data_IF_061095795009
#
_entry.id   IF_061095795009
#
_cell.length_a   1.000
_cell.length_b   1.000
_cell.length_c   1.000
_cell.angle_alpha   90.00
_cell.angle_beta   90.00
_cell.angle_gamma   90.00
#
_symmetry.space_group_name_H-M   'P 1'
#
loop_
_entity.id
_entity.type
_entity.pdbx_description
1 polymer ?
#
# COMPACT_ATOMS: atom_id res chain seq x y z
N UNK A 1 2.64 9.44 -5.26
CA UNK A 1 1.81 8.03 -4.47
C UNK A 1 2.66 8.05 -3.33
N UNK A 2 2.27 7.79 -2.15
CA UNK A 2 3.03 7.39 -1.38
C UNK A 2 3.95 6.55 -1.63
N UNK A 3 5.48 6.61 -0.47
CA UNK A 3 6.52 5.47 -0.85
C UNK A 3 6.00 4.66 0.10
N UNK A 4 6.48 3.54 -0.19
CA UNK A 4 6.51 2.00 0.67
C UNK A 4 7.92 1.43 1.25
N UNK A 5 7.82 0.57 1.95
CA UNK A 5 8.97 -0.05 2.75
C UNK A 5 8.79 -1.29 2.72
N UNK A 6 9.93 -2.04 2.29
CA UNK A 6 10.28 -3.58 2.27
C UNK A 6 11.51 -3.56 2.41
N UNK A 7 11.45 -4.47 3.58
CA UNK A 7 12.68 -4.37 4.70
C UNK A 7 12.80 -3.04 4.91
N UNK A 8 14.34 -3.00 4.90
CA UNK A 8 15.19 -1.24 4.52
C UNK A 8 15.09 -0.81 3.89
N UNK A 9 14.36 -1.03 2.75
CA UNK A 9 14.24 -0.35 1.55
C UNK A 9 13.25 0.43 1.43
N UNK A 10 13.03 2.07 0.73
CA UNK A 10 11.57 2.53 0.58
C UNK A 10 11.73 2.30 -0.91
N UNK A 11 9.86 1.95 -1.45
CA UNK A 11 9.67 1.61 -2.68
C UNK A 11 8.63 2.62 -3.38
N UNK A 12 9.42 3.63 -3.96
CA UNK A 12 8.10 4.49 -4.86
C UNK A 12 7.18 3.76 -5.96
N UNK A 13 6.78 3.84 -5.67
CA UNK A 13 5.77 2.63 -7.12
C UNK A 13 5.88 3.61 -8.65
N UNK A 14 5.74 5.00 -8.57
CA UNK A 14 5.84 6.20 -9.38
C UNK A 14 7.38 5.74 -10.01
N UNK A 15 8.61 5.46 -9.39
CA UNK A 15 9.66 5.51 -10.40
C UNK A 15 10.09 4.58 -10.93
N UNK A 16 10.56 4.45 -11.85
CA UNK A 16 10.56 3.54 -13.22
C UNK A 16 11.47 2.33 -12.47
N UNK A 17 12.40 2.27 -11.67
CA UNK A 17 13.30 1.36 -11.37
C UNK A 17 12.89 0.66 -10.36
N UNK A 18 11.84 1.44 -9.72
CA UNK A 18 10.98 0.28 -8.58
C UNK A 18 10.21 -0.52 -9.20
N UNK A 19 9.23 0.48 -10.18
CA UNK A 19 8.50 -0.40 -10.43
C UNK A 19 8.73 -2.11 -11.28
N UNK A 20 10.25 -1.96 -11.38
CA UNK A 20 10.58 -3.39 -11.90
C UNK A 20 10.81 -4.38 -10.93
N UNK A 21 11.44 -3.39 -9.60
CA UNK A 21 11.16 -3.80 -8.02
C UNK A 21 10.15 -4.66 -7.54
N UNK A 22 9.11 -3.81 -8.23
CA UNK A 22 7.47 -4.33 -7.37
C UNK A 22 7.19 -5.17 -8.40
N UNK A 23 7.62 -6.26 -9.47
CA UNK A 23 6.68 -7.52 -10.13
C UNK A 23 7.74 -8.65 -9.83
N UNK A 24 9.44 -8.55 -9.22
CA UNK A 24 9.98 -9.04 -8.66
C UNK A 24 9.28 -9.68 -7.14
N UNK A 25 9.07 -8.57 -6.39
CA UNK A 25 8.03 -8.50 -5.41
C UNK A 25 7.21 -9.01 -5.21
N UNK A 26 6.04 -8.82 -6.14
CA UNK A 26 4.72 -9.45 -6.21
C UNK A 26 5.02 -11.15 -6.54
N UNK A 27 6.01 -11.96 -7.46
CA UNK A 27 6.10 -13.08 -7.53
C UNK A 27 6.80 -13.51 -7.27
N UNK A 28 6.89 -13.48 -5.15
CA UNK A 28 7.54 -13.78 -4.02
C UNK A 28 6.20 -13.39 -2.94
N UNK A 29 5.19 -12.88 -3.36
CA UNK A 29 4.26 -12.69 -2.32
C UNK A 29 4.47 -11.84 -1.58
N UNK A 30 5.74 -11.21 -1.69
CA UNK A 30 6.17 -9.96 -0.61
C UNK A 30 4.64 -8.90 -0.20
N UNK A 31 4.81 -8.51 1.10
CA UNK A 31 4.43 -7.52 1.38
C UNK A 31 5.21 -6.34 2.03
N UNK A 32 4.28 -4.95 1.20
CA UNK A 32 5.11 -3.70 1.61
C UNK A 32 4.48 -3.30 2.75
N UNK A 33 4.97 -1.95 3.62
CA UNK A 33 4.51 -1.64 4.59
C UNK A 33 4.19 0.24 4.40
N UNK A 34 3.15 0.50 5.13
CA UNK A 34 3.16 1.71 4.39
C UNK A 34 3.69 2.25 6.37
N UNK A 35 4.41 3.40 5.96
CA UNK A 35 5.05 4.26 6.77
C UNK A 35 4.34 5.01 7.70
N UNK A 36 2.65 5.25 7.38
CA UNK A 36 1.96 5.96 7.83
C UNK A 36 1.23 6.43 8.86
N UNK A 37 1.75 5.13 10.01
CA UNK A 37 1.28 5.17 11.43
C UNK A 37 2.52 3.89 11.87
N UNK A 38 2.56 4.19 13.55
CA UNK A 38 3.57 3.24 13.97
C UNK A 38 2.58 2.66 15.42
N UNK A 39 3.06 1.06 14.92
CA UNK A 39 3.68 0.25 13.91
C UNK A 39 3.49 0.41 12.05
N UNK A 40 4.02 0.16 11.52
CA UNK A 40 3.59 0.44 9.85
C UNK A 40 2.41 -0.72 9.28
N UNK A 41 2.03 -0.22 8.50
CA UNK A 41 0.33 -1.23 8.48
C UNK A 41 1.38 -2.19 6.98
N UNK A 42 0.97 -3.51 6.94
CA UNK A 42 0.93 -4.22 5.60
C UNK A 42 0.47 -3.84 4.62
N UNK A 43 0.48 -4.32 3.45
CA UNK A 43 0.55 -3.28 1.97
C UNK A 43 0.44 -4.59 1.26
N UNK A 44 -0.40 -5.08 -0.38
CA UNK A 44 -0.12 -5.99 -1.00
C UNK A 44 0.15 -5.46 -2.58
N UNK A 45 0.76 -6.12 -3.18
CA UNK A 45 1.11 -6.12 -4.09
C UNK A 45 -0.03 -6.44 -5.68
N UNK A 46 -0.93 -6.52 -5.98
CA UNK A 46 -1.92 -6.57 -7.27
C UNK A 46 -1.61 -6.18 -8.49
N UNK A 47 -1.45 -7.03 -9.28
CA UNK A 47 -1.38 -7.60 -10.68
C UNK A 47 -2.69 -6.66 -11.46
N UNK A 48 -2.38 -5.36 -12.41
CA UNK A 48 -3.62 -4.86 -13.34
C UNK A 48 -2.91 -5.12 -14.87
N UNK A 49 -3.81 -4.80 -15.66
CA UNK A 49 -3.18 -4.42 -17.00
C UNK A 49 -2.50 -3.35 -17.18
N UNK A 50 -2.02 -2.44 -16.04
CA UNK A 50 -1.38 -1.65 -16.19
C UNK A 50 0.20 -1.91 -15.17
N UNK A 51 0.36 -2.77 -14.75
CA UNK A 51 1.65 -4.00 -14.42
C UNK A 51 1.12 -3.91 -12.61
N UNK A 52 1.81 -4.15 -11.96
CA UNK A 52 1.99 -4.21 -10.49
C UNK A 52 1.46 -2.04 -9.46
N UNK A 53 0.32 -2.84 -8.73
CA UNK A 53 0.14 -1.55 -8.11
C UNK A 53 0.38 -2.26 -6.54
N UNK A 54 0.40 -1.03 -5.12
CA UNK A 54 0.53 -1.50 -4.54
C UNK A 54 -1.43 -0.89 -3.44
N UNK A 55 -1.88 -1.70 -2.79
CA UNK A 55 -3.35 -1.57 -2.48
C UNK A 55 -3.15 -1.80 -0.62
N UNK A 56 -3.70 -1.39 0.02
CA UNK A 56 -3.82 -1.23 1.31
C UNK A 56 -4.93 -3.14 1.61
N UNK A 57 -4.13 -3.72 2.41
CA UNK A 57 -5.05 -4.75 3.15
C UNK A 57 -6.74 -4.37 3.20
N UNK A 58 -7.49 -5.85 3.03
CA UNK A 58 -8.89 -5.47 3.37
C UNK A 58 -9.40 -4.33 5.08
N UNK A 59 -10.08 -3.86 4.72
CA UNK A 59 -10.48 -3.62 6.02
C UNK A 59 -9.63 -2.52 7.10
N UNK A 60 -8.15 -2.47 6.14
CA UNK A 60 -7.60 -1.26 7.35
C UNK A 60 -7.13 0.02 6.50
N UNK A 61 -8.78 0.39 6.13
CA UNK A 61 -8.53 1.71 5.53
C UNK A 61 -8.22 3.22 6.44
N UNK A 62 -9.57 2.30 7.84
CA UNK A 62 -9.44 3.04 8.98
C UNK A 62 -8.63 3.30 10.06
N UNK A 63 -7.20 2.09 9.52
CA UNK A 63 -6.06 1.80 10.39
C UNK A 63 -5.18 3.00 9.99
N UNK A 64 -5.19 3.39 8.77
CA UNK A 64 -4.22 4.41 8.12
C UNK A 64 -4.14 5.84 8.59
N UNK A 65 -3.07 6.62 8.87
CA UNK A 65 -3.19 8.15 9.38
C UNK A 65 -4.17 8.74 8.24
N UNK A 66 -5.23 9.84 8.95
CA UNK A 66 -6.11 10.48 7.86
C UNK A 66 -5.22 11.21 6.77
N UNK A 67 -4.08 11.42 6.61
CA UNK A 67 -3.54 12.50 5.71
C UNK A 67 -3.00 11.05 4.67
N UNK A 68 -2.96 9.95 4.43
CA UNK A 68 -2.53 8.73 4.20
C UNK A 68 -3.39 8.72 2.75
N UNK A 69 -3.06 8.41 1.45
CA UNK A 69 -3.99 8.42 0.54
C UNK A 69 -4.38 6.80 0.87
N UNK A 70 -4.06 6.15 1.45
CA UNK A 70 -4.91 4.56 1.67
C UNK A 70 -6.28 4.58 2.76
N UNK A 71 -5.78 5.95 3.77
CA UNK A 71 -7.03 6.14 4.38
C UNK A 71 -8.02 5.73 3.78
N UNK A 72 -9.46 5.74 4.79
CA UNK A 72 -10.98 5.57 4.15
C UNK A 72 -11.61 5.34 5.67
N UNK A 73 -12.81 6.42 5.74
CA UNK A 73 -13.29 6.40 6.96
C UNK A 73 -13.95 4.83 7.01
N UNK A 74 -14.31 4.79 8.41
CA UNK A 74 -14.98 4.28 9.36
C UNK A 74 -16.47 3.65 8.91
N UNK A 75 -17.09 2.51 7.79
CA UNK A 75 -18.53 2.42 7.66
C UNK A 75 -19.36 3.78 8.28
N UNK A 76 -18.94 3.41 9.52
CA UNK A 76 -20.05 4.15 10.79
C UNK A 76 -20.41 5.93 10.26
N UNK A 77 -18.75 6.08 9.64
CA UNK A 77 -18.82 7.74 9.45
C UNK A 77 -18.99 8.03 7.96
N UNK A 78 -19.48 6.64 6.99
CA UNK A 78 -19.29 6.83 5.71
C UNK A 78 -20.61 7.07 5.40
N UNK A 79 -21.80 6.75 6.08
CA UNK A 79 -23.04 7.22 5.64
C UNK A 79 -23.79 6.35 4.52
N UNK A 80 -23.27 5.25 4.88
CA UNK A 80 -23.71 3.82 3.94
C UNK A 80 -25.01 3.28 5.32
N UNK A 81 -26.03 3.54 5.16
CA UNK A 81 -26.96 2.84 6.07
C UNK A 81 -28.52 2.70 4.93
#
# INVERSE_FOLDING_TARGET
MPTYRYESTTIDPDNPTDRVRLEQLHSRGARLLCPCVDPPLEMYLARTASGIIVKRMPETGPHHAPSCPSWEPPPELGGLA
#
